data_IF_039744259019
#
_entry.id   IF_039744259019
#
_cell.length_a   1.000
_cell.length_b   1.000
_cell.length_c   1.000
_cell.angle_alpha   90.00
_cell.angle_beta   90.00
_cell.angle_gamma   90.00
#
_symmetry.space_group_name_H-M   'P 1'
#
loop_
_entity.id
_entity.type
_entity.pdbx_description
1 polymer ?
#
# COMPACT_ATOMS: atom_id res chain seq x y z
N UNK A 1 -1.26 -7.14 16.86
CA UNK A 1 -0.32 -7.19 16.22
C UNK A 1 -0.60 -7.68 14.76
N UNK A 2 -2.08 -7.94 13.80
CA UNK A 2 -2.52 -8.43 13.43
C UNK A 2 -3.04 -8.34 11.95
N UNK A 3 -3.48 -6.39 11.92
CA UNK A 3 -3.90 -5.77 10.37
C UNK A 3 -3.07 -5.92 9.38
N UNK A 4 -1.92 -5.01 9.61
CA UNK A 4 -0.75 -5.00 8.57
C UNK A 4 -0.26 -6.16 8.50
N UNK A 5 0.02 -6.79 9.03
CA UNK A 5 0.85 -8.74 8.74
C UNK A 5 0.13 -9.31 7.21
N UNK A 6 -1.91 -9.27 7.74
CA UNK A 6 -2.53 -9.44 6.61
C UNK A 6 -2.38 -8.64 5.51
N UNK A 7 -2.84 -7.48 5.32
CA UNK A 7 -2.84 -6.77 4.25
C UNK A 7 -1.48 -6.85 3.22
N UNK A 8 -0.33 -6.73 4.41
CA UNK A 8 1.13 -7.24 3.14
C UNK A 8 1.50 -8.49 2.45
N UNK A 9 0.51 -9.45 3.45
CA UNK A 9 0.45 -10.74 2.84
C UNK A 9 -0.84 -10.41 1.42
N UNK A 10 -1.58 -10.38 1.75
CA UNK A 10 -2.66 -10.14 0.53
C UNK A 10 -2.12 -9.17 -0.84
N UNK A 11 -1.11 -8.57 -0.61
CA UNK A 11 -0.59 -7.69 -1.49
C UNK A 11 0.46 -8.67 -2.16
N UNK A 12 1.33 -9.51 -1.45
CA UNK A 12 2.11 -10.43 -1.82
C UNK A 12 1.60 -11.46 -2.91
N UNK A 13 1.06 -12.16 -2.30
CA UNK A 13 -0.05 -13.01 -3.37
C UNK A 13 -0.28 -12.39 -4.39
N UNK A 14 -1.18 -11.54 -4.17
CA UNK A 14 -1.57 -10.82 -5.61
C UNK A 14 -0.79 -10.13 -6.77
N UNK A 15 0.58 -9.51 -6.26
CA UNK A 15 1.51 -9.47 -7.36
C UNK A 15 2.01 -10.66 -7.35
N UNK A 16 2.17 -11.93 -6.74
CA UNK A 16 2.43 -13.19 -6.98
C UNK A 16 1.84 -14.00 -8.53
N UNK A 17 0.35 -13.74 -8.04
CA UNK A 17 -0.55 -14.54 -8.88
C UNK A 17 -0.15 -13.66 -10.51
N UNK A 18 -0.31 -12.13 -10.22
CA UNK A 18 0.19 -11.40 -11.87
C UNK A 18 1.45 -11.70 -12.61
N UNK A 19 2.36 -12.31 -11.47
CA UNK A 19 3.72 -12.71 -12.02
C UNK A 19 3.64 -13.77 -12.94
N UNK A 20 3.04 -14.63 -12.29
CA UNK A 20 2.98 -16.20 -12.93
C UNK A 20 2.16 -16.36 -13.75
N UNK A 21 1.05 -15.37 -14.12
CA UNK A 21 -0.03 -15.64 -15.26
C UNK A 21 0.33 -14.83 -16.29
N UNK A 22 1.49 -13.74 -15.59
CA UNK A 22 2.28 -12.70 -16.80
C UNK A 22 3.22 -13.90 -17.62
N UNK A 23 4.32 -14.06 -16.10
CA UNK A 23 5.41 -15.18 -17.30
C UNK A 23 4.75 -16.27 -17.71
N UNK A 24 3.38 -16.51 -17.78
CA UNK A 24 2.74 -18.13 -18.68
C UNK A 24 3.18 -17.30 -20.26
N UNK A 25 2.10 -15.95 -20.02
CA UNK A 25 1.92 -15.73 -21.24
C UNK A 25 2.93 -14.76 -22.22
N UNK A 26 4.58 -14.84 -21.37
CA UNK A 26 5.44 -14.48 -21.71
C UNK A 26 5.92 -15.69 -22.50
N UNK A 27 5.94 -16.76 -21.60
CA UNK A 27 6.55 -18.11 -22.38
C UNK A 27 5.78 -18.60 -24.01
N UNK A 28 4.39 -17.98 -23.90
CA UNK A 28 3.61 -18.06 -24.81
C UNK A 28 4.09 -17.33 -25.75
N UNK A 29 4.59 -16.17 -25.92
CA UNK A 29 4.84 -15.22 -26.68
C UNK A 29 6.38 -15.46 -27.29
N UNK A 30 6.73 -16.01 -27.09
CA UNK A 30 8.29 -16.85 -27.13
C UNK A 30 8.33 -18.48 -27.73
N UNK A 31 6.93 -18.64 -28.14
CA UNK A 31 6.61 -20.07 -28.76
C UNK A 31 7.18 -21.46 -27.88
N UNK A 32 7.12 -21.21 -26.52
CA UNK A 32 7.61 -21.99 -25.29
C UNK A 32 6.77 -23.15 -24.99
N UNK A 33 5.17 -22.20 -25.53
CA UNK A 33 3.88 -23.11 -25.09
C UNK A 33 3.20 -23.30 -25.96
N UNK A 34 2.89 -24.26 -26.58
CA UNK A 34 2.00 -24.90 -27.74
C UNK A 34 0.50 -24.92 -27.52
N UNK A 35 -0.39 -24.34 -28.42
CA UNK A 35 -1.92 -24.41 -28.24
C UNK A 35 -2.47 -22.90 -28.83
N UNK A 36 -2.16 -22.04 -29.22
CA UNK A 36 -2.71 -20.74 -29.08
C UNK A 36 -2.09 -19.99 -30.69
N UNK A 37 -2.61 -20.22 -31.97
CA UNK A 37 -2.33 -18.97 -32.82
C UNK A 37 -2.50 -17.73 -33.17
N UNK A 38 -1.45 -17.09 -32.26
CA UNK A 38 -1.77 -15.61 -32.32
C UNK A 38 -1.23 -14.99 -33.37
N UNK A 39 -1.01 -15.60 -34.62
CA UNK A 39 -0.86 -15.11 -35.51
C UNK A 39 -2.17 -14.52 -36.62
N UNK A 40 -3.57 -15.44 -36.15
CA UNK A 40 -4.51 -15.45 -36.78
C UNK A 40 -5.05 -14.23 -37.01
N UNK A 41 -5.08 -14.08 -36.12
CA UNK A 41 -5.83 -12.03 -35.94
C UNK A 41 -5.17 -11.29 -36.80
N UNK A 42 -3.88 -11.30 -36.99
CA UNK A 42 -2.94 -10.46 -38.74
C UNK A 42 -2.69 -10.95 -39.54
N UNK A 43 -3.20 -12.03 -39.64
CA UNK A 43 -3.23 -12.84 -40.54
C UNK A 43 -3.89 -12.06 -42.37
N UNK A 44 -5.25 -11.50 -41.64
CA UNK A 44 -5.77 -10.74 -42.72
C UNK A 44 -4.99 -9.54 -42.95
N UNK A 45 -3.63 -8.38 -42.40
CA UNK A 45 -3.27 -7.50 -43.09
C UNK A 45 -1.99 -7.42 -43.26
N UNK A 46 -1.54 -9.00 -42.96
CA UNK A 46 0.39 -8.97 -42.78
C UNK A 46 0.38 -10.34 -42.97
N UNK A 47 1.66 -10.37 -43.97
CA UNK A 47 2.48 -11.32 -44.36
C UNK A 47 2.64 -12.42 -43.45
N UNK A 48 2.47 -13.55 -42.91
CA UNK A 48 2.30 -14.59 -42.12
C UNK A 48 3.63 -14.69 -40.95
N UNK A 49 4.40 -14.43 -41.59
CA UNK A 49 5.68 -14.18 -40.92
C UNK A 49 6.25 -13.02 -40.31
N UNK A 50 5.52 -12.24 -40.64
CA UNK A 50 5.22 -10.24 -40.00
C UNK A 50 4.12 -10.36 -38.91
N UNK A 51 3.01 -10.94 -39.13
CA UNK A 51 2.04 -11.42 -38.67
C UNK A 51 2.52 -11.92 -37.05
N UNK A 52 3.08 -13.13 -37.13
CA UNK A 52 3.72 -13.95 -36.18
C UNK A 52 4.09 -12.77 -35.51
N UNK A 53 5.72 -12.30 -35.88
CA UNK A 53 6.34 -11.79 -35.18
C UNK A 53 5.67 -10.20 -34.31
N UNK A 54 4.63 -9.66 -35.42
CA UNK A 54 3.78 -8.26 -34.51
C UNK A 54 2.88 -9.04 -33.26
N UNK A 55 2.29 -10.29 -33.73
CA UNK A 55 1.59 -11.05 -32.50
C UNK A 55 2.37 -11.33 -31.02
N UNK A 56 3.33 -12.01 -31.14
CA UNK A 56 4.63 -12.09 -30.29
C UNK A 56 4.70 -11.08 -29.62
N UNK A 57 5.05 -10.53 -30.46
CA UNK A 57 5.72 -8.90 -29.21
C UNK A 57 4.53 -7.75 -28.75
N UNK A 58 3.71 -8.14 -29.74
CA UNK A 58 2.19 -7.18 -28.91
C UNK A 58 1.93 -8.23 -27.35
N UNK A 59 1.95 -9.44 -27.11
CA UNK A 59 1.31 -10.32 -25.95
C UNK A 59 2.94 -10.26 -25.19
N UNK A 60 4.04 -10.23 -25.68
CA UNK A 60 4.84 -9.99 -24.78
C UNK A 60 4.92 -8.73 -23.76
N UNK A 61 4.94 -7.81 -24.90
CA UNK A 61 4.44 -6.09 -23.93
C UNK A 61 3.92 -5.99 -23.28
N UNK A 62 2.72 -6.62 -23.64
CA UNK A 62 1.40 -6.62 -22.72
C UNK A 62 1.62 -7.61 -21.91
N UNK A 63 2.41 -8.61 -21.36
CA UNK A 63 2.72 -9.28 -21.08
C UNK A 63 3.46 -8.89 -19.66
N UNK A 64 4.49 -7.77 -19.85
CA UNK A 64 5.46 -7.27 -19.06
C UNK A 64 5.00 -6.46 -18.67
N UNK A 65 4.19 -5.24 -19.83
CA UNK A 65 3.31 -4.16 -18.91
C UNK A 65 2.58 -4.46 -17.92
N UNK A 66 1.44 -6.09 -17.89
CA UNK A 66 1.42 -6.96 -16.80
C UNK A 66 2.05 -7.36 -15.65
N UNK A 67 3.05 -7.66 -15.73
CA UNK A 67 3.93 -8.21 -15.05
C UNK A 67 4.36 -6.92 -13.90
N UNK A 68 4.94 -5.91 -14.45
CA UNK A 68 5.11 -4.17 -13.93
C UNK A 68 4.35 -3.36 -13.62
N UNK A 69 2.58 -3.97 -13.63
CA UNK A 69 1.36 -3.16 -13.69
C UNK A 69 1.15 -1.80 -13.90
N UNK A 70 1.75 -1.56 -14.80
CA UNK A 70 2.17 -0.42 -15.76
C UNK A 70 0.58 -0.41 -16.37
N UNK A 71 -0.41 0.40 -15.97
CA UNK A 71 -1.99 0.76 -16.57
C UNK A 71 -2.77 -0.49 -16.35
N UNK A 72 -2.33 -1.33 -15.50
CA UNK A 72 -3.02 -2.43 -14.94
C UNK A 72 -4.07 -2.95 -15.73
N UNK A 73 -5.50 -1.98 -15.71
CA UNK A 73 -6.84 -2.22 -16.04
C UNK A 73 -6.60 -2.20 -18.18
N UNK A 74 -5.59 -1.58 -18.70
CA UNK A 74 -5.48 -1.49 -19.79
C UNK A 74 -4.79 -2.90 -20.54
N UNK A 75 -3.91 -3.04 -19.53
CA UNK A 75 -3.19 -4.01 -19.97
C UNK A 75 -3.55 -5.57 -19.85
N UNK A 76 -4.21 -5.50 -18.72
CA UNK A 76 -5.22 -6.68 -18.59
C UNK A 76 -6.90 -6.88 -19.63
N UNK A 77 -7.10 -5.66 -19.68
CA UNK A 77 -8.12 -5.83 -20.32
C UNK A 77 -7.67 -6.36 -22.62
N UNK A 78 -6.32 -5.15 -22.80
CA UNK A 78 -5.74 -5.68 -23.96
C UNK A 78 -5.65 -7.03 -24.09
N UNK A 79 -4.71 -7.82 -22.97
CA UNK A 79 -4.49 -8.85 -23.04
C UNK A 79 -5.44 -10.30 -23.10
N UNK A 80 -6.76 -9.93 -21.91
CA UNK A 80 -7.52 -11.11 -22.04
C UNK A 80 -8.32 -10.93 -23.51
N UNK A 81 -8.63 -9.60 -24.42
CA UNK A 81 -9.46 -9.41 -25.09
C UNK A 81 -8.56 -10.13 -26.82
N UNK A 82 -7.42 -10.26 -26.28
CA UNK A 82 -6.08 -10.65 -27.55
C UNK A 82 -6.41 -11.84 -27.68
N UNK A 83 -6.03 -12.52 -26.26
CA UNK A 83 -5.85 -14.12 -26.32
C UNK A 83 -7.39 -14.48 -26.72
N UNK A 84 -8.32 -13.86 -25.77
CA UNK A 84 -10.23 -14.71 -26.13
C UNK A 84 -10.03 -14.61 -27.72
N UNK A 85 -9.88 -13.42 -28.60
CA UNK A 85 -10.26 -13.26 -30.17
C UNK A 85 -9.06 -14.30 -30.92
N UNK A 86 -8.23 -14.33 -30.36
CA UNK A 86 -7.17 -15.18 -31.03
C UNK A 86 -8.06 -16.67 -30.71
N UNK A 87 -7.94 -17.11 -29.73
CA UNK A 87 -8.64 -18.43 -29.38
C UNK A 87 -10.04 -18.42 -29.95
N UNK A 88 -10.90 -17.49 -29.95
CA UNK A 88 -12.29 -17.71 -30.57
C UNK A 88 -12.11 -18.02 -32.17
N UNK A 89 -11.34 -16.58 -32.82
CA UNK A 89 -10.96 -17.00 -34.12
C UNK A 89 -10.39 -18.52 -34.40
N UNK A 90 -9.61 -19.19 -34.02
CA UNK A 90 -8.63 -20.46 -33.98
C UNK A 90 -10.05 -21.59 -33.70
N UNK A 91 -10.53 -21.48 -32.96
CA UNK A 91 -11.28 -22.38 -32.49
C UNK A 91 -13.20 -22.18 -33.37
N UNK A 92 -13.44 -21.40 -33.61
CA UNK A 92 -14.71 -21.02 -34.34
C UNK A 92 -14.56 -21.26 -35.75
N UNK A 93 -13.74 -20.97 -36.36
CA UNK A 93 -13.45 -20.68 -37.82
C UNK A 93 -12.74 -22.26 -38.26
N UNK A 94 -11.85 -22.62 -37.78
CA UNK A 94 -11.49 -23.93 -37.80
C UNK A 94 -11.51 -24.91 -37.13
N UNK A 95 -12.73 -25.60 -37.38
CA UNK A 95 -13.77 -26.83 -36.18
C UNK A 95 -12.84 -27.80 -36.17
N UNK A 96 -10.94 -27.92 -35.39
CA UNK A 96 -10.49 -29.52 -35.55
C UNK A 96 -11.13 -30.25 -34.06
N UNK A 97 -11.25 -31.60 -34.03
CA UNK A 97 -11.46 -32.26 -33.06
C UNK A 97 -10.66 -32.06 -32.37
N UNK A 98 -10.92 -32.17 -30.81
CA UNK A 98 -9.47 -31.14 -30.19
C UNK A 98 -9.43 -29.94 -29.71
N UNK A 99 -9.77 -28.99 -30.51
CA UNK A 99 -10.25 -27.70 -30.11
C UNK A 99 -10.77 -27.16 -29.07
N UNK A 100 -11.47 -27.90 -28.36
CA UNK A 100 -12.38 -27.49 -27.44
C UNK A 100 -11.59 -27.58 -25.79
N UNK A 101 -10.56 -28.18 -25.83
CA UNK A 101 -9.95 -28.71 -24.78
C UNK A 101 -8.52 -26.87 -24.80
N UNK A 102 -8.47 -26.96 -25.66
CA UNK A 102 -7.84 -25.68 -25.90
C UNK A 102 -8.16 -24.67 -25.37
N UNK A 103 -9.39 -24.02 -25.90
CA UNK A 103 -10.43 -23.31 -25.93
C UNK A 103 -10.58 -23.22 -24.67
N UNK A 104 -11.10 -23.95 -23.89
CA UNK A 104 -11.23 -24.01 -22.07
C UNK A 104 -10.69 -23.65 -21.37
N UNK A 105 -9.25 -24.09 -21.38
CA UNK A 105 -7.53 -23.68 -21.29
C UNK A 105 -7.54 -22.04 -21.31
N UNK A 106 -7.92 -21.67 -22.55
CA UNK A 106 -7.53 -19.98 -22.90
C UNK A 106 -8.41 -18.93 -22.24
N UNK A 107 -9.84 -19.69 -22.27
CA UNK A 107 -10.75 -19.22 -21.91
C UNK A 107 -10.79 -19.51 -20.26
N UNK A 108 -10.39 -19.76 -19.43
CA UNK A 108 -9.88 -20.00 -18.20
C UNK A 108 -8.76 -19.45 -17.35
N UNK A 109 -7.84 -19.18 -18.86
CA UNK A 109 -6.69 -18.23 -18.26
C UNK A 109 -7.15 -16.70 -18.68
N UNK A 110 -7.77 -16.41 -19.44
CA UNK A 110 -8.50 -15.33 -19.52
C UNK A 110 -9.47 -14.60 -18.36
N UNK A 111 -10.29 -15.56 -18.04
CA UNK A 111 -10.93 -15.49 -16.27
C UNK A 111 -10.12 -14.95 -15.79
N UNK A 112 -9.21 -15.59 -15.35
CA UNK A 112 -7.75 -15.31 -14.43
C UNK A 112 -7.22 -14.23 -14.61
N UNK A 113 -7.18 -13.74 -15.56
CA UNK A 113 -5.94 -12.39 -16.03
C UNK A 113 -7.50 -11.19 -15.31
N UNK A 114 -8.89 -11.44 -15.72
CA UNK A 114 -10.00 -10.37 -15.57
C UNK A 114 -10.13 -10.82 -13.78
N UNK A 115 -9.84 -12.11 -13.37
CA UNK A 115 -10.14 -11.96 -11.91
C UNK A 115 -8.83 -11.23 -10.83
N UNK A 116 -8.02 -11.84 -11.72
CA UNK A 116 -6.04 -10.84 -11.50
C UNK A 116 -6.90 -9.54 -11.11
N UNK A 117 -7.65 -8.56 -12.21
CA UNK A 117 -7.53 -7.29 -11.88
C UNK A 117 -8.86 -7.19 -11.05
N UNK A 118 -10.32 -7.93 -11.06
CA UNK A 118 -11.49 -7.46 -10.63
C UNK A 118 -11.44 -7.24 -9.10
N UNK A 119 -10.35 -8.19 -8.79
CA UNK A 119 -9.93 -8.17 -7.02
C UNK A 119 -9.59 -6.90 -6.48
N UNK A 120 -8.79 -6.53 -7.63
CA UNK A 120 -7.91 -4.69 -7.08
C UNK A 120 -9.16 -3.75 -7.08
N UNK A 121 -8.94 -2.86 -6.00
CA UNK A 121 -9.84 -1.91 -5.57
C UNK A 121 -9.05 -0.65 -6.03
N UNK A 122 -9.55 0.27 -6.49
CA UNK A 122 -9.30 1.49 -7.57
C UNK A 122 -8.18 1.95 -6.17
N UNK A 123 -7.47 1.60 -4.80
CA UNK A 123 -7.12 2.57 -3.70
C UNK A 123 -5.64 1.26 -4.28
N UNK A 124 -5.92 -0.14 -4.49
CA UNK A 124 -5.04 -0.86 -4.13
C UNK A 124 -4.53 -0.74 -5.86
N UNK A 125 -4.93 -0.82 -7.10
CA UNK A 125 -4.62 -0.31 -8.18
C UNK A 125 -3.45 0.94 -8.10
N UNK A 126 -3.66 2.14 -7.68
CA UNK A 126 -2.07 3.18 -6.58
C UNK A 126 -0.94 2.82 -6.49
N UNK A 127 -1.56 1.95 -5.44
CA UNK A 127 -0.69 1.40 -4.78
C UNK A 127 0.51 -0.26 -5.58
N UNK A 128 -0.10 -0.65 -6.70
CA UNK A 128 0.41 -2.28 -7.14
C UNK A 128 1.36 -2.03 -8.32
N UNK A 129 1.58 -0.36 -8.58
CA UNK A 129 2.18 -0.04 -9.70
C UNK A 129 3.47 0.64 -9.04
N UNK A 130 4.56 -0.36 -9.65
CA UNK A 130 6.00 -0.25 -9.09
C UNK A 130 6.12 1.59 -9.52
N UNK A 131 5.74 2.29 -10.10
CA UNK A 131 6.34 3.25 -10.90
C UNK A 131 5.67 4.44 -9.72
N UNK A 132 4.53 4.37 -9.64
CA UNK A 132 3.66 5.25 -8.57
C UNK A 132 4.33 5.34 -6.94
N UNK A 133 4.71 4.08 -6.53
CA UNK A 133 5.43 3.63 -5.39
C UNK A 133 6.48 4.32 -5.23
N UNK A 134 7.32 4.44 -6.62
CA UNK A 134 9.29 4.87 -6.13
C UNK A 134 8.48 6.24 -5.99
N UNK A 135 7.43 7.13 -6.69
CA UNK A 135 7.35 8.44 -6.97
C UNK A 135 6.51 9.03 -5.33
N UNK A 136 5.98 8.33 -4.95
CA UNK A 136 5.03 8.29 -3.28
C UNK A 136 6.22 8.32 -2.56
N UNK A 137 7.35 7.44 -2.77
CA UNK A 137 8.64 6.80 -2.12
C UNK A 137 9.11 8.37 -2.15
N UNK A 138 9.48 8.80 -2.64
CA UNK A 138 10.38 10.17 -3.15
C UNK A 138 9.46 11.58 -2.63
N UNK A 139 8.15 11.19 -2.93
CA UNK A 139 7.49 12.93 -2.29
C UNK A 139 7.55 12.29 -0.57
N UNK A 140 7.66 11.09 0.05
CA UNK A 140 7.38 11.28 1.44
C UNK A 140 8.82 11.00 2.14
N UNK A 141 9.93 10.86 1.01
CA UNK A 141 11.76 11.80 0.95
C UNK A 141 11.41 13.03 1.40
N UNK A 142 10.97 13.46 0.52
CA UNK A 142 11.12 15.33 0.31
C UNK A 142 10.31 15.75 1.49
N UNK A 143 9.29 15.18 2.07
CA UNK A 143 8.42 16.21 3.30
C UNK A 143 9.41 16.37 3.97
N UNK A 144 9.53 17.58 4.17
CA UNK A 144 10.19 18.17 5.54
C UNK A 144 9.55 17.57 7.01
N UNK A 145 10.35 16.57 7.70
CA UNK A 145 10.11 16.21 8.76
C UNK A 145 10.54 17.06 9.10
N UNK A 146 9.42 18.29 9.29
CA UNK A 146 9.13 19.01 11.14
C UNK A 146 9.58 18.09 12.41
N UNK A 147 10.49 18.82 12.64
CA UNK A 147 11.47 17.78 13.81
C UNK A 147 10.28 18.40 15.10
N UNK A 148 9.41 17.27 15.34
CA UNK A 148 8.44 17.25 16.62
C UNK A 148 9.34 17.30 17.67
N UNK A 149 9.25 18.48 18.29
CA UNK A 149 10.25 19.20 19.19
C UNK A 149 9.93 18.18 20.55
N UNK A 150 11.31 17.54 20.85
CA UNK A 150 11.78 16.62 21.31
C UNK A 150 12.02 17.30 22.74
N UNK A 151 10.60 17.65 23.57
CA UNK A 151 10.37 18.55 25.01
C UNK A 151 11.33 17.00 25.59
N UNK A 152 13.08 17.92 26.34
CA UNK A 152 13.87 16.74 26.65
C UNK A 152 13.01 17.00 27.73
N UNK A 153 12.82 15.67 28.85
CA UNK A 153 11.94 15.62 29.52
C UNK A 153 12.87 16.41 30.63
N UNK A 154 12.17 17.27 31.05
CA UNK A 154 12.42 18.10 32.48
C UNK A 154 13.69 17.23 33.82
N UNK A 155 14.33 17.40 34.31
CA UNK A 155 15.44 16.55 35.26
C UNK A 155 14.49 16.44 36.21
N UNK A 156 14.03 15.29 36.30
CA UNK A 156 12.76 14.31 37.59
C UNK A 156 13.52 14.91 38.57
N UNK A 157 13.53 15.91 39.46
CA UNK A 157 14.04 16.13 40.83
C UNK A 157 14.24 14.79 41.66
N UNK A 158 14.89 14.38 41.95
CA UNK A 158 15.26 12.91 42.50
C UNK A 158 14.34 13.08 43.55
N UNK A 159 13.48 11.94 43.70
CA UNK A 159 12.60 12.00 44.82
C UNK A 159 13.47 12.34 46.11
N UNK A 160 14.63 11.47 46.64
CA UNK A 160 15.37 11.96 47.94
C UNK A 160 15.25 13.21 47.82
N UNK A 161 14.71 14.04 47.55
CA UNK A 161 15.28 15.56 47.60
C UNK A 161 14.14 16.28 48.34
N UNK A 162 13.28 15.47 47.85
CA UNK A 162 11.92 16.16 48.23
C UNK A 162 11.48 15.26 49.89
N UNK A 163 11.97 14.20 49.86
CA UNK A 163 11.67 13.48 51.08
C UNK A 163 12.92 14.04 52.41
N UNK A 164 13.88 14.69 51.91
CA UNK A 164 14.59 15.17 53.06
C UNK A 164 14.36 16.55 53.12
N UNK A 165 13.46 17.01 52.47
CA UNK A 165 12.97 18.79 52.73
C UNK A 165 11.45 18.11 53.54
N UNK A 166 10.88 17.28 53.00
CA UNK A 166 9.85 16.66 54.54
C UNK A 166 10.22 16.80 55.45
N UNK A 167 11.55 15.78 56.15
CA UNK A 167 11.75 15.73 56.53
C UNK A 167 12.24 16.42 58.01
N UNK A 168 13.50 17.45 57.00
CA UNK A 168 13.61 18.97 57.58
C UNK A 168 12.42 19.37 58.35
N UNK A 169 11.06 19.81 57.43
CA UNK A 169 9.88 20.54 58.27
C UNK A 169 8.75 19.81 59.02
N UNK A 170 9.40 18.62 59.24
CA UNK A 170 8.44 17.73 60.27
C UNK A 170 9.31 18.18 61.96
N UNK A 171 10.80 18.31 62.00
CA UNK A 171 11.44 18.24 63.05
C UNK A 171 11.36 19.62 63.86
N UNK A 172 10.70 20.45 63.46
CA UNK A 172 10.68 22.02 64.54
C UNK A 172 9.36 21.66 65.45
N UNK A 173 9.47 20.80 66.10
CA UNK A 173 9.05 20.79 67.44
C UNK A 173 8.75 22.62 68.18
N UNK A 174 7.67 23.06 68.87
CA UNK A 174 7.63 24.17 69.62
C UNK A 174 8.43 23.70 71.15
N UNK A 175 8.70 24.85 71.58
CA UNK A 175 7.95 25.62 72.88
C UNK A 175 7.87 26.61 73.13
N UNK A 176 6.76 27.34 73.76
CA UNK A 176 6.95 27.85 75.18
C UNK A 176 6.58 29.42 74.99
N UNK A 177 5.50 29.96 75.67
CA UNK A 177 4.21 31.03 76.11
C UNK A 177 5.21 31.02 77.36
N UNK A 178 5.24 33.04 77.27
CA UNK A 178 4.44 33.81 78.57
C UNK A 178 3.67 35.04 78.52
N UNK A 179 3.21 34.57 79.69
CA UNK A 179 1.74 35.81 79.83
C UNK A 179 2.51 37.06 80.53
N UNK A 180 1.81 38.20 79.82
CA UNK A 180 1.80 39.89 80.67
C UNK A 180 0.92 40.03 80.00
N UNK A 181 -0.14 40.85 80.84
CA UNK A 181 -1.37 41.19 81.24
C UNK A 181 -0.92 42.82 80.45
N UNK A 182 -2.24 43.35 80.90
CA UNK A 182 -2.78 44.65 81.01
C UNK A 182 -2.57 45.84 79.66
N UNK A 183 -3.64 46.79 80.07
CA UNK A 183 -4.80 46.89 80.18
C UNK A 183 -5.24 48.75 79.00
N UNK A 184 -6.13 49.17 78.70
CA UNK A 184 -6.96 50.89 78.41
C UNK A 184 -5.78 51.43 77.70
N UNK A 185 -6.18 51.70 76.47
CA UNK A 185 -6.37 53.00 75.79
C UNK A 185 -7.36 53.02 74.86
N UNK A 186 -8.29 52.73 74.57
CA UNK A 186 -9.31 53.98 73.30
C UNK A 186 -8.88 54.89 73.36
N UNK A 187 -9.83 55.53 71.93
CA UNK A 187 -9.65 56.40 70.98
C UNK A 187 -8.89 56.55 69.89
N UNK A 188 -9.53 57.47 69.13
CA UNK A 188 -9.09 58.21 67.52
C UNK A 188 -9.16 57.01 66.42
N UNK A 189 -9.87 56.50 65.76
CA UNK A 189 -10.12 58.09 64.80
C UNK A 189 -11.64 57.19 64.09
N UNK A 190 -12.61 57.75 65.15
CA UNK A 190 -13.53 58.79 64.73
C UNK A 190 -13.53 60.04 63.79
N UNK A 191 -13.76 60.40 62.61
CA UNK A 191 -13.32 61.66 62.18
C UNK A 191 -12.15 61.92 61.06
N UNK A 192 -12.52 60.29 60.34
CA UNK A 192 -12.25 61.15 58.96
C UNK A 192 -13.52 61.56 57.85
N UNK A 193 -14.23 62.60 58.30
CA UNK A 193 -15.48 62.68 57.69
C UNK A 193 -15.12 63.99 56.62
N UNK A 194 -15.79 63.57 55.07
CA UNK A 194 -16.37 65.03 54.49
C UNK A 194 -17.13 64.30 53.31
#
# INVERSE_FOLDING_TARGET
>A
MTARRKARSDQIARNLIRIVIGSYFAALSLDLTTGLDKAILFAPFLDAKTADLVASTLILCLSLSFMLGYHLRLSALSLALLIFASSFAQNMIHVEPGAVSDFWRDLTLTCAVLLSYLTLSPRELRRASMIANRARLRVVAQRPVAPRRAIAPLPLTRPVQVDIRRALMTTETTPRKPRISEDESENLNIFVNI
#
